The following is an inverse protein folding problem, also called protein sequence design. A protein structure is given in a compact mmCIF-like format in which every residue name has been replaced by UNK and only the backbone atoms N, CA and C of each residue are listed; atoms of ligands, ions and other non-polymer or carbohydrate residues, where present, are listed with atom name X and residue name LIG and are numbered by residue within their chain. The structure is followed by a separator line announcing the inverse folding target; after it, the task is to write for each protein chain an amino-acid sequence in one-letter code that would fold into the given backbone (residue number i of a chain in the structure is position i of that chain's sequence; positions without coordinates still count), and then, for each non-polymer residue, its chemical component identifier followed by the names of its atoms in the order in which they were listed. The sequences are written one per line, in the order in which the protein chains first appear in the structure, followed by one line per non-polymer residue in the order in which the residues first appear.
data_IF_840551250768
#
_entry.id   IF_840551250768
#
_cell.length_a   1.000
_cell.length_b   1.000
_cell.length_c   1.000
_cell.angle_alpha   90.00
_cell.angle_beta   90.00
_cell.angle_gamma   90.00
#
_symmetry.space_group_name_H-M   'P 1'
#
loop_
_entity.id
_entity.type
_entity.pdbx_description
1 polymer ?
#
# COMPACT_ATOMS: atom_id res chain seq x y z
N UNK A 1 0.76 -2.40 -27.66
CA UNK A 1 -0.50 -2.86 -26.28
C UNK A 1 0.34 -3.97 -25.63
N UNK A 2 1.02 -5.02 -26.35
CA UNK A 2 1.63 -5.93 -25.54
C UNK A 2 3.14 -5.68 -24.74
N UNK A 3 3.55 -4.76 -25.80
CA UNK A 3 5.43 -4.36 -24.88
C UNK A 3 4.69 -3.38 -23.89
N UNK A 4 4.32 -2.55 -23.77
CA UNK A 4 3.72 -1.45 -22.90
C UNK A 4 3.75 -2.30 -21.67
N UNK A 5 2.59 -3.27 -21.78
CA UNK A 5 2.44 -4.37 -20.58
C UNK A 5 3.57 -4.61 -20.10
N UNK A 6 4.11 -5.31 -20.70
CA UNK A 6 5.31 -6.02 -20.32
C UNK A 6 6.40 -5.00 -19.46
N UNK A 7 6.44 -3.96 -20.43
CA UNK A 7 7.50 -2.42 -19.20
C UNK A 7 6.85 -2.35 -18.42
N UNK A 8 5.77 -2.20 -17.62
CA UNK A 8 4.82 -1.79 -16.81
C UNK A 8 4.82 -3.32 -15.61
N UNK A 9 4.91 -4.40 -15.86
CA UNK A 9 5.43 -5.30 -15.20
C UNK A 9 6.65 -5.35 -14.44
N UNK A 10 7.52 -4.96 -15.43
CA UNK A 10 9.43 -4.87 -15.14
C UNK A 10 9.32 -3.58 -14.55
N UNK A 11 8.68 -2.28 -14.83
CA UNK A 11 8.37 -1.36 -13.53
C UNK A 11 8.37 -1.59 -12.38
N UNK A 12 7.22 -2.02 -12.21
CA UNK A 12 6.80 -2.84 -10.72
C UNK A 12 7.59 -3.59 -10.00
N UNK A 13 7.78 -4.22 -11.15
CA UNK A 13 8.85 -5.23 -9.97
C UNK A 13 9.61 -5.00 -9.57
N UNK A 14 11.11 -4.04 -10.59
CA UNK A 14 12.11 -3.37 -9.75
C UNK A 14 11.69 -1.57 -9.03
N UNK A 15 10.78 -1.25 -8.78
CA UNK A 15 10.69 -0.49 -8.65
C UNK A 15 9.81 -0.11 -6.92
N UNK A 16 8.59 -0.95 -7.32
CA UNK A 16 7.55 -1.29 -6.16
C UNK A 16 7.85 -2.73 -5.55
N UNK A 17 8.68 -3.29 -6.07
CA UNK A 17 9.20 -4.86 -5.53
C UNK A 17 8.33 -6.29 -5.41
N UNK A 18 7.11 -5.49 -6.72
CA UNK A 18 6.25 -6.69 -6.53
C UNK A 18 6.39 -7.56 -7.87
N UNK A 19 6.13 -8.53 -7.83
CA UNK A 19 6.88 -10.07 -8.43
C UNK A 19 5.57 -10.58 -9.60
N UNK A 20 6.22 -10.34 -10.87
CA UNK A 20 5.54 -10.26 -12.00
C UNK A 20 4.20 -11.60 -11.95
N UNK A 21 4.68 -12.44 -11.35
CA UNK A 21 3.28 -13.61 -11.41
C UNK A 21 2.22 -12.87 -10.27
N UNK A 22 2.53 -12.27 -9.09
CA UNK A 22 0.99 -12.09 -8.69
C UNK A 22 0.32 -10.70 -9.41
N UNK A 23 1.13 -10.04 -10.31
CA UNK A 23 0.07 -9.52 -11.18
C UNK A 23 -0.38 -10.37 -12.35
N UNK A 24 0.39 -11.07 -12.62
CA UNK A 24 -0.33 -11.94 -13.91
C UNK A 24 -1.43 -12.87 -13.37
N UNK A 25 -1.05 -13.36 -12.26
CA UNK A 25 -2.68 -13.84 -11.84
C UNK A 25 -4.08 -13.23 -11.06
N UNK A 26 -3.41 -11.88 -10.66
CA UNK A 26 -4.77 -11.16 -10.68
C UNK A 26 -5.26 -10.76 -12.12
N UNK A 27 -4.51 -10.58 -13.48
CA UNK A 27 -4.66 -10.03 -14.18
C UNK A 27 -5.96 -11.17 -15.02
N UNK A 28 -5.10 -12.40 -14.85
CA UNK A 28 -5.81 -13.52 -15.52
C UNK A 28 -7.21 -13.89 -14.32
N UNK A 29 -7.39 -13.74 -13.27
CA UNK A 29 -8.82 -14.33 -12.40
C UNK A 29 -9.63 -12.58 -12.86
N UNK A 30 -9.43 -11.64 -13.13
CA UNK A 30 -10.29 -10.43 -13.42
C UNK A 30 -10.77 -10.67 -15.21
N UNK A 31 -10.15 -11.06 -15.67
CA UNK A 31 -9.89 -11.50 -17.24
C UNK A 31 -11.04 -12.68 -17.01
N UNK A 32 -11.23 -13.59 -16.44
CA UNK A 32 -11.95 -14.75 -16.30
C UNK A 32 -13.16 -14.36 -15.65
N UNK A 33 -13.25 -13.20 -15.02
CA UNK A 33 -14.14 -12.53 -14.17
C UNK A 33 -15.23 -11.76 -15.05
N UNK A 34 -14.79 -11.33 -16.41
CA UNK A 34 -15.27 -10.59 -17.12
C UNK A 34 -15.62 -11.44 -18.32
N UNK A 35 -14.96 -12.34 -18.49
CA UNK A 35 -14.85 -13.38 -19.75
C UNK A 35 -16.53 -13.98 -19.41
N UNK A 36 -16.29 -14.74 -18.63
CA UNK A 36 -17.97 -14.90 -18.00
C UNK A 36 -19.02 -14.01 -17.89
N UNK A 37 -18.69 -13.03 -18.56
CA UNK A 37 -19.98 -11.91 -18.73
C UNK A 37 -20.34 -11.61 -20.23
N UNK A 38 -19.34 -12.12 -21.20
CA UNK A 38 -19.44 -12.11 -22.17
C UNK A 38 -19.39 -13.64 -23.35
N UNK A 39 -18.60 -14.64 -23.38
CA UNK A 39 -18.36 -15.86 -23.41
C UNK A 39 -19.35 -16.66 -22.66
N UNK A 40 -20.60 -17.27 -23.03
CA UNK A 40 -21.95 -18.19 -23.05
C UNK A 40 -21.10 -19.80 -22.25
N UNK A 41 -20.07 -19.82 -22.40
CA UNK A 41 -19.58 -21.16 -21.39
C UNK A 41 -19.72 -22.06 -21.00
N UNK A 42 -21.15 -22.83 -20.80
CA UNK A 42 -20.86 -23.04 -19.17
C UNK A 42 -20.12 -23.87 -17.90
N UNK A 43 -18.98 -24.20 -18.69
CA UNK A 43 -17.98 -25.06 -18.06
C UNK A 43 -16.56 -24.33 -18.17
N UNK A 44 -15.86 -24.66 -16.91
CA UNK A 44 -14.47 -23.67 -16.89
C UNK A 44 -13.83 -23.24 -18.01
N UNK A 45 -13.94 -22.16 -18.03
CA UNK A 45 -13.07 -21.08 -18.70
C UNK A 45 -11.73 -20.53 -18.00
N UNK A 46 -10.86 -21.19 -18.85
CA UNK A 46 -9.21 -20.38 -18.30
C UNK A 46 -8.67 -19.32 -19.00
N UNK A 47 -7.75 -18.70 -18.41
CA UNK A 47 -7.12 -17.19 -19.09
C UNK A 47 -5.93 -17.57 -18.72
N UNK A 48 -5.18 -18.18 -19.84
CA UNK A 48 -3.48 -17.98 -19.90
C UNK A 48 -3.24 -16.69 -20.74
N UNK A 49 -2.01 -16.14 -20.21
CA UNK A 49 -1.49 -15.14 -20.07
C UNK A 49 0.14 -15.30 -20.33
N UNK A 50 0.46 -15.53 -21.73
CA UNK A 50 2.13 -15.09 -21.85
C UNK A 50 2.77 -14.16 -21.06
N UNK A 51 3.89 -14.70 -20.06
CA UNK A 51 4.72 -13.96 -19.54
C UNK A 51 5.82 -13.17 -20.04
N UNK A 52 5.96 -13.41 -21.29
CA UNK A 52 7.17 -12.69 -22.23
C UNK A 52 6.09 -12.12 -23.71
N UNK A 53 5.10 -12.35 -24.05
CA UNK A 53 4.53 -11.69 -25.04
C UNK A 53 3.10 -11.05 -24.78
N UNK A 54 2.88 -11.26 -23.37
CA UNK A 54 1.75 -10.58 -23.07
C UNK A 54 0.43 -10.93 -23.73
N UNK A 55 0.54 -12.37 -24.86
CA UNK A 55 -0.41 -12.60 -25.66
C UNK A 55 -1.69 -13.25 -23.94
N UNK A 56 -2.43 -12.69 -24.50
CA UNK A 56 -3.73 -13.29 -23.76
C UNK A 56 -4.81 -14.31 -24.46
N UNK A 57 -4.88 -15.39 -24.37
CA UNK A 57 -6.23 -16.60 -24.82
C UNK A 57 -6.68 -16.99 -23.71
N UNK A 58 -8.03 -17.35 -24.09
CA UNK A 58 -9.41 -17.98 -23.47
C UNK A 58 -9.39 -19.03 -23.80
N UNK A 59 -9.58 -19.97 -23.18
CA UNK A 59 -9.49 -21.64 -22.83
C UNK A 59 -10.73 -22.17 -22.16
N UNK A 60 -11.66 -22.97 -22.75
CA UNK A 60 -12.80 -23.70 -22.65
C UNK A 60 -12.89 -25.19 -22.64
N UNK A 61 -12.36 -25.69 -21.36
CA UNK A 61 -13.04 -27.01 -21.21
C UNK A 61 -14.22 -27.36 -21.84
N UNK A 62 -14.20 -28.32 -23.32
CA UNK A 62 -15.37 -28.88 -23.67
C UNK A 62 -15.31 -30.80 -23.62
N UNK A 63 -16.47 -30.96 -23.30
CA UNK A 63 -16.58 -32.37 -23.43
C UNK A 63 -16.57 -32.98 -25.26
N UNK A 64 -16.39 -33.64 -25.03
CA UNK A 64 -16.09 -34.65 -26.66
C UNK A 64 -17.62 -35.06 -27.04
N UNK A 65 -18.69 -34.96 -27.75
CA UNK A 65 -19.73 -35.61 -27.68
C UNK A 65 -19.88 -35.91 -29.05
N UNK A 66 -20.28 -37.40 -29.46
CA UNK A 66 -20.70 -38.05 -30.39
C UNK A 66 -21.60 -37.21 -31.56
N UNK A 67 -22.64 -36.08 -30.16
CA UNK A 67 -23.81 -35.60 -31.32
C UNK A 67 -23.78 -34.35 -30.15
N UNK A 68 -23.59 -33.29 -30.75
CA UNK A 68 -23.23 -31.89 -29.95
C UNK A 68 -24.89 -31.68 -29.57
N UNK A 69 -25.47 -31.25 -28.71
CA UNK A 69 -26.34 -31.25 -27.82
C UNK A 69 -26.41 -29.81 -27.47
N UNK A 70 -25.28 -29.06 -26.99
CA UNK A 70 -25.04 -27.84 -26.28
C UNK A 70 -23.56 -27.25 -26.47
N UNK A 71 -23.71 -27.03 -27.78
CA UNK A 71 -22.25 -26.08 -28.06
C UNK A 71 -21.54 -25.15 -27.58
N UNK A 72 -21.87 -24.76 -25.91
CA UNK A 72 -21.07 -24.07 -25.22
C UNK A 72 -20.56 -24.96 -24.23
N UNK A 73 -20.93 -26.24 -24.33
CA UNK A 73 -20.10 -27.16 -23.42
C UNK A 73 -19.76 -28.70 -23.97
N UNK A 74 -19.96 -28.77 -25.17
CA UNK A 74 -19.81 -30.04 -26.46
C UNK A 74 -18.87 -29.28 -27.89
N UNK A 75 -17.95 -30.49 -27.92
CA UNK A 75 -17.37 -30.08 -28.83
C UNK A 75 -17.61 -31.48 -29.88
N UNK A 76 -17.70 -31.64 -31.27
CA UNK A 76 -18.08 -33.04 -31.89
C UNK A 76 -16.19 -33.75 -31.75
N UNK A 77 -16.65 -34.96 -31.84
CA UNK A 77 -15.46 -36.11 -31.61
C UNK A 77 -14.34 -35.82 -33.19
N UNK A 78 -14.73 -35.07 -34.24
CA UNK A 78 -14.22 -34.93 -35.71
C UNK A 78 -13.22 -33.50 -34.96
N UNK A 79 -14.11 -32.36 -34.58
CA UNK A 79 -13.41 -31.40 -34.04
C UNK A 79 -12.10 -31.14 -32.88
N UNK A 80 -12.73 -32.72 -32.18
CA UNK A 80 -11.75 -32.55 -30.72
C UNK A 80 -10.43 -33.48 -31.25
N UNK A 81 -10.43 -34.40 -32.23
CA UNK A 81 -9.27 -34.82 -32.94
C UNK A 81 -8.51 -33.97 -33.78
N UNK A 82 -9.05 -32.94 -33.98
CA UNK A 82 -8.33 -31.79 -34.51
C UNK A 82 -7.21 -30.85 -33.73
N UNK A 83 -7.59 -31.08 -33.09
CA UNK A 83 -6.91 -30.66 -31.60
C UNK A 83 -6.17 -31.74 -31.02
N UNK A 84 -6.91 -32.84 -30.95
CA UNK A 84 -6.23 -33.56 -29.75
C UNK A 84 -6.41 -34.98 -30.55
N UNK A 85 -5.36 -35.78 -31.08
CA UNK A 85 -5.92 -36.65 -32.20
C UNK A 85 -6.59 -38.14 -31.98
N UNK A 86 -5.94 -38.23 -30.18
CA UNK A 86 -5.98 -39.33 -29.29
C UNK A 86 -7.58 -39.04 -28.57
N UNK A 87 -8.18 -37.88 -28.65
CA UNK A 87 -9.44 -37.48 -28.32
C UNK A 87 -10.74 -38.65 -28.47
N UNK A 88 -11.39 -39.01 -27.66
CA UNK A 88 -12.50 -40.30 -27.35
C UNK A 88 -13.81 -39.36 -27.02
N UNK A 89 -14.90 -39.74 -27.43
CA UNK A 89 -16.28 -39.14 -26.51
C UNK A 89 -16.28 -39.37 -25.33
N UNK A 90 -16.83 -38.47 -24.33
CA UNK A 90 -16.25 -38.41 -23.15
C UNK A 90 -14.95 -37.73 -22.70
N UNK A 91 -14.02 -37.38 -23.52
CA UNK A 91 -12.82 -37.03 -23.02
C UNK A 91 -13.42 -35.38 -22.58
N UNK A 92 -12.41 -34.56 -21.97
CA UNK A 92 -12.32 -33.12 -21.61
C UNK A 92 -10.63 -32.58 -23.07
N UNK A 93 -11.50 -31.62 -23.56
CA UNK A 93 -10.46 -31.23 -24.50
C UNK A 93 -10.00 -29.93 -24.19
N UNK A 94 -9.52 -28.85 -24.45
CA UNK A 94 -9.22 -27.71 -23.89
C UNK A 94 -9.25 -27.14 -25.39
N UNK A 95 -10.39 -25.88 -25.67
CA UNK A 95 -10.04 -25.12 -27.15
C UNK A 95 -10.46 -23.88 -26.59
N UNK A 96 -9.26 -23.20 -27.83
CA UNK A 96 -9.27 -21.56 -27.81
C UNK A 96 -10.92 -21.01 -28.05
N UNK A 97 -11.12 -20.25 -27.47
CA UNK A 97 -12.38 -19.47 -27.45
C UNK A 97 -12.51 -17.88 -27.17
N UNK A 98 -11.05 -17.60 -27.34
CA UNK A 98 -10.64 -16.05 -27.45
C UNK A 98 -11.64 -15.13 -28.59
N UNK A 99 -12.38 -14.71 -28.32
CA UNK A 99 -13.43 -13.45 -28.99
C UNK A 99 -12.37 -12.41 -29.56
N UNK A 100 -13.14 -12.06 -30.57
CA UNK A 100 -12.14 -11.18 -32.07
C UNK A 100 -12.43 -9.43 -31.07
N UNK A 101 -13.45 -9.54 -30.40
CA UNK A 101 -12.94 -8.27 -29.28
C UNK A 101 -12.26 -7.91 -28.10
N UNK A 102 -11.64 -9.48 -27.71
CA UNK A 102 -11.85 -9.67 -26.23
C UNK A 102 -10.53 -8.76 -25.82
N UNK A 103 -9.79 -8.03 -27.16
CA UNK A 103 -8.24 -7.87 -26.71
C UNK A 103 -8.42 -6.17 -26.19
N UNK A 104 -9.60 -5.50 -26.20
CA UNK A 104 -10.13 -4.16 -26.26
C UNK A 104 -10.51 -4.09 -24.64
N UNK A 105 -11.91 -5.42 -24.27
CA UNK A 105 -11.82 -5.71 -23.01
C UNK A 105 -11.14 -5.93 -22.09
N UNK A 106 -10.08 -7.14 -22.28
CA UNK A 106 -8.48 -7.45 -21.86
C UNK A 106 -7.89 -6.40 -21.12
N UNK A 107 -7.59 -5.36 -22.00
CA UNK A 107 -6.62 -4.46 -21.88
C UNK A 107 -7.57 -3.34 -20.39
N UNK A 108 -8.64 -3.08 -20.40
CA UNK A 108 -9.21 -2.25 -19.51
C UNK A 108 -9.50 -2.76 -18.47
N UNK A 109 -9.76 -4.40 -18.47
CA UNK A 109 -9.74 -5.35 -17.22
C UNK A 109 -8.52 -5.42 -16.70
N UNK A 110 -7.25 -5.70 -17.28
CA UNK A 110 -6.52 -5.98 -17.01
C UNK A 110 -5.62 -4.47 -16.02
N UNK A 111 -6.18 -3.58 -16.88
CA UNK A 111 -5.45 -2.27 -15.73
C UNK A 111 -6.00 -2.45 -14.83
N UNK A 112 -7.49 -2.41 -14.45
CA UNK A 112 -8.14 -2.45 -13.51
C UNK A 112 -7.19 -3.36 -12.22
N UNK A 113 -7.38 -4.44 -12.91
CA UNK A 113 -7.33 -5.58 -12.17
C UNK A 113 -5.74 -5.36 -11.55
N UNK A 114 -4.58 -4.97 -12.09
CA UNK A 114 -3.52 -4.58 -11.70
C UNK A 114 -3.53 -3.39 -10.54
N UNK A 115 -4.05 -2.52 -10.56
CA UNK A 115 -4.54 -1.07 -9.83
C UNK A 115 -4.64 -1.61 -8.65
N UNK A 116 -6.00 -2.61 -8.47
CA UNK A 116 -6.15 -3.02 -7.49
C UNK A 116 -5.05 -4.16 -6.62
N UNK A 117 -4.94 -4.86 -7.46
CA UNK A 117 -3.51 -5.82 -7.07
C UNK A 117 -2.58 -5.00 -6.15
N UNK A 118 -2.32 -4.03 -7.08
CA UNK A 118 -0.94 -3.02 -7.01
C UNK A 118 -1.25 -2.46 -5.36
N UNK A 119 -2.32 -2.12 -5.21
CA UNK A 119 -3.10 -0.94 -4.06
C UNK A 119 -3.14 -2.57 -2.64
N UNK A 120 -3.35 -3.73 -3.10
CA UNK A 120 -3.24 -4.73 -2.53
C UNK A 120 -2.16 -5.08 -1.65
N UNK A 121 -1.08 -5.58 -2.46
CA UNK A 121 0.23 -5.73 -2.25
C UNK A 121 1.12 -4.80 -1.36
N UNK A 122 1.01 -3.17 -2.02
CA UNK A 122 0.95 -2.28 -1.04
C UNK A 122 0.54 -2.04 0.43
N UNK A 123 -0.48 -2.39 0.42
CA UNK A 123 -1.63 -2.47 1.37
C UNK A 123 -0.60 -3.57 2.52
N UNK A 124 -0.33 -5.04 1.80
CA UNK A 124 0.27 -5.98 2.85
C UNK A 124 1.82 -5.53 3.39
N UNK A 125 2.88 -4.73 2.24
CA UNK A 125 3.50 -4.09 2.29
C UNK A 125 4.10 -2.94 3.71
N UNK A 126 2.88 -1.74 3.29
CA UNK A 126 2.46 -1.23 4.61
C UNK A 126 2.34 -1.73 6.04
N UNK A 127 1.43 -2.80 5.86
CA UNK A 127 0.90 -2.86 7.39
C UNK A 127 2.11 -3.75 8.26
N UNK A 128 2.75 -4.67 6.97
CA UNK A 128 3.66 -5.58 7.53
C UNK A 128 4.79 -4.60 8.48
N UNK A 129 5.55 -3.33 7.48
CA UNK A 129 6.90 -2.26 7.86
C UNK A 129 6.31 -1.79 9.18
N UNK A 130 4.92 -1.23 9.17
CA UNK A 130 4.46 0.06 10.05
C UNK A 130 3.27 -0.56 11.56
N UNK A 131 3.30 -1.98 11.13
CA UNK A 131 2.38 -2.52 12.56
C UNK A 131 3.45 -2.24 13.96
N UNK A 132 4.21 -2.53 13.58
CA UNK A 132 5.38 -2.10 14.79
C UNK A 132 5.42 -0.63 15.38
N UNK A 133 5.64 0.05 14.32
CA UNK A 133 6.02 1.10 14.37
C UNK A 133 4.83 2.51 14.84
N UNK A 134 3.94 2.13 14.98
CA UNK A 134 3.15 3.02 15.79
C UNK A 134 3.38 3.82 17.43
N UNK A 135 3.41 5.13 16.91
CA UNK A 135 3.85 5.52 17.91
C UNK A 135 5.36 6.34 17.99
N UNK A 136 5.74 5.80 16.86
CA UNK A 136 7.28 5.99 16.62
C UNK A 136 7.49 7.97 15.98
N UNK A 137 8.16 8.47 16.05
CA UNK A 137 8.45 9.37 15.14
C UNK A 137 9.19 9.17 13.82
N UNK A 138 8.52 9.20 12.62
CA UNK A 138 9.15 9.20 11.00
C UNK A 138 9.76 10.70 10.74
N UNK A 139 10.35 10.69 9.99
CA UNK A 139 11.23 11.70 9.01
C UNK A 139 10.44 11.73 7.70
N UNK A 140 10.32 12.77 7.25
CA UNK A 140 9.44 12.73 5.66
C UNK A 140 9.36 14.19 5.29
N UNK A 141 9.26 14.22 3.96
CA UNK A 141 9.57 15.40 2.68
C UNK A 141 8.02 15.84 2.69
N UNK A 142 7.28 16.97 2.71
CA UNK A 142 6.24 16.96 1.67
C UNK A 142 5.98 17.40 0.37
N UNK A 143 5.83 16.38 -0.01
CA UNK A 143 5.26 16.00 -1.07
C UNK A 143 4.10 17.06 -2.46
N UNK A 144 3.07 17.18 -1.64
CA UNK A 144 2.23 17.69 -1.98
C UNK A 144 0.89 17.91 -0.77
N UNK A 145 -0.12 18.60 -1.47
CA UNK A 145 -1.42 18.83 -0.69
C UNK A 145 -2.51 18.30 -1.58
N UNK A 146 -3.16 17.45 -0.72
CA UNK A 146 -5.01 16.94 -1.06
C UNK A 146 -5.21 17.77 -0.12
N UNK A 147 -6.21 18.63 -1.00
CA UNK A 147 -7.05 19.88 -0.57
C UNK A 147 -6.55 20.17 0.95
N UNK A 148 -6.62 20.10 2.25
CA UNK A 148 -6.23 20.57 3.42
C UNK A 148 -5.47 18.99 4.05
N UNK A 149 -5.22 18.24 3.53
CA UNK A 149 -4.09 17.20 4.34
C UNK A 149 -3.17 16.98 3.34
N UNK A 150 -1.89 17.01 3.98
CA UNK A 150 -0.52 17.32 3.90
C UNK A 150 0.04 15.60 3.69
N UNK A 151 0.26 15.53 2.43
CA UNK A 151 1.21 14.33 1.92
C UNK A 151 2.84 14.28 2.28
N UNK A 152 3.37 13.51 2.98
CA UNK A 152 4.87 12.97 3.62
C UNK A 152 5.15 11.95 2.18
N UNK A 153 6.52 12.41 1.93
CA UNK A 153 7.25 11.02 1.10
C UNK A 153 8.32 10.59 2.27
N UNK A 154 7.99 9.27 2.78
CA UNK A 154 8.95 8.55 3.52
C UNK A 154 10.10 7.70 2.88
N UNK A 155 9.93 8.29 2.00
CA UNK A 155 11.07 7.60 0.50
C UNK A 155 10.18 6.01 -0.16
N UNK A 156 10.08 5.02 0.82
CA UNK A 156 9.61 4.05 0.28
C UNK A 156 7.62 4.44 0.00
N UNK A 157 7.46 4.53 1.50
CA UNK A 157 6.05 4.83 1.10
C UNK A 157 5.09 6.39 1.22
N UNK A 158 4.20 7.28 1.45
CA UNK A 158 3.47 7.75 1.39
C UNK A 158 2.92 7.77 2.63
N UNK A 159 2.74 9.03 3.82
CA UNK A 159 1.99 9.21 4.57
C UNK A 159 1.19 10.67 4.50
N UNK A 160 0.04 10.23 5.17
CA UNK A 160 -0.64 11.40 5.27
C UNK A 160 -0.97 11.82 6.70
N UNK A 161 -0.93 13.49 6.38
CA UNK A 161 -0.86 14.70 7.99
C UNK A 161 -2.54 15.00 7.86
N UNK A 162 -3.20 14.24 8.31
CA UNK A 162 -4.69 15.22 8.01
C UNK A 162 -5.11 16.45 8.84
N UNK A 163 -5.93 17.46 8.28
CA UNK A 163 -5.82 18.79 8.81
C UNK A 163 -6.03 18.34 10.41
N UNK A 164 -6.43 17.87 10.97
CA UNK A 164 -6.60 17.65 12.40
C UNK A 164 -5.68 17.36 12.92
N UNK A 165 -4.55 16.94 12.75
CA UNK A 165 -3.14 16.37 13.00
C UNK A 165 -2.19 17.38 12.67
N UNK A 166 -2.35 18.78 12.03
CA UNK A 166 -1.57 19.81 11.60
C UNK A 166 -1.19 20.65 12.86
N UNK A 167 -0.82 21.32 13.16
CA UNK A 167 -0.07 22.55 13.85
C UNK A 167 -0.81 23.82 12.94
N UNK A 168 -1.66 24.41 13.42
CA UNK A 168 -2.72 25.51 12.35
C UNK A 168 -1.45 26.30 12.19
N UNK A 169 -0.34 27.07 12.98
CA UNK A 169 0.27 28.38 13.36
C UNK A 169 1.30 27.95 12.69
N UNK A 170 1.93 26.46 11.75
CA UNK A 170 3.32 25.91 11.24
C UNK A 170 2.74 25.91 9.86
N UNK A 171 3.77 26.71 9.45
CA UNK A 171 4.19 26.68 7.38
C UNK A 171 4.24 25.69 7.20
N UNK A 172 3.32 24.69 5.86
CA UNK A 172 3.80 23.09 5.32
C UNK A 172 4.07 23.85 3.77
N UNK A 173 5.44 23.64 3.23
CA UNK A 173 5.04 23.81 1.92
C UNK A 173 5.74 22.58 1.12
N UNK A 174 6.43 22.57 -0.04
CA UNK A 174 6.33 21.71 -0.75
C UNK A 174 8.18 21.16 -0.98
N UNK A 175 8.55 20.57 -0.65
CA UNK A 175 9.59 20.17 -0.10
C UNK A 175 10.25 20.38 1.04
N UNK A 176 9.35 20.79 2.37
CA UNK A 176 9.87 20.83 3.24
C UNK A 176 10.54 19.34 3.84
N UNK A 177 11.53 19.42 5.05
CA UNK A 177 11.65 18.40 5.55
C UNK A 177 11.55 18.25 6.90
N UNK A 178 9.92 17.47 7.55
CA UNK A 178 9.71 17.39 8.67
C UNK A 178 9.53 15.74 9.59
N UNK A 179 9.72 16.32 10.95
CA UNK A 179 8.85 15.20 11.66
C UNK A 179 7.75 15.07 12.30
N UNK A 180 7.43 13.89 12.00
CA UNK A 180 6.01 13.52 12.29
C UNK A 180 5.96 12.20 13.38
N UNK A 181 4.55 12.06 14.47
CA UNK A 181 4.36 11.03 15.20
C UNK A 181 3.14 9.96 14.18
N UNK A 182 3.64 8.84 14.11
CA UNK A 182 2.81 8.00 13.61
C UNK A 182 1.58 7.72 14.68
N UNK A 183 0.66 7.93 14.49
CA UNK A 183 -0.62 7.87 14.88
C UNK A 183 -1.37 6.41 14.74
N UNK A 184 -1.51 6.40 13.53
CA UNK A 184 -2.06 4.88 13.47
C UNK A 184 -1.50 4.67 11.72
N UNK A 185 -1.72 3.53 11.32
CA UNK A 185 -2.49 2.81 10.16
C UNK A 185 -3.05 1.83 10.02
N UNK A 186 -4.21 3.02 8.89
CA UNK A 186 -5.62 2.67 9.14
C UNK A 186 -5.90 2.20 7.02
N UNK A 187 -6.83 1.57 7.34
CA UNK A 187 -7.22 1.19 5.71
C UNK A 187 -8.21 2.63 5.48
N UNK A 188 -8.14 3.39 4.72
CA UNK A 188 -8.46 4.15 3.98
C UNK A 188 -9.56 3.96 3.05
N UNK A 189 -10.54 4.49 2.49
CA UNK A 189 -10.64 4.57 1.19
C UNK A 189 -10.23 4.17 -0.07
N UNK A 190 -8.73 4.90 -0.22
CA UNK A 190 -8.21 4.58 -1.03
C UNK A 190 -6.93 3.45 -1.22
N UNK A 191 -7.00 3.38 -0.11
CA UNK A 191 -6.22 2.06 0.43
C UNK A 191 -5.58 2.27 2.05
N UNK A 192 -4.37 1.89 2.06
CA UNK A 192 -3.57 1.43 3.77
C UNK A 192 -2.72 3.36 3.60
N UNK A 193 -3.29 3.51 4.43
CA UNK A 193 -2.95 5.28 5.13
C UNK A 193 -1.69 4.94 6.00
N UNK A 194 -0.76 5.32 6.00
CA UNK A 194 0.19 6.15 7.58
C UNK A 194 -0.10 6.94 7.68
N UNK A 195 -0.84 7.24 8.62
CA UNK A 195 -1.40 8.90 9.00
C UNK A 195 -0.74 8.59 10.40
N UNK A 196 0.03 10.37 9.99
CA UNK A 196 1.07 11.08 10.80
C UNK A 196 0.61 12.46 11.45
N UNK A 197 0.93 12.86 12.47
CA UNK A 197 0.80 13.83 13.03
C UNK A 197 1.67 14.97 13.71
N UNK A 198 2.07 16.26 13.75
CA UNK A 198 2.80 16.92 14.08
C UNK A 198 2.06 17.87 15.50
N UNK A 199 0.46 17.45 16.08
CA UNK A 199 -0.06 17.95 16.93
C UNK A 199 -0.15 17.57 17.64
N UNK A 200 -0.39 15.99 18.02
CA UNK A 200 -0.69 15.11 19.13
C UNK A 200 0.57 15.12 20.31
N UNK A 201 0.24 15.10 21.42
CA UNK A 201 1.12 15.40 22.81
C UNK A 201 1.84 14.33 22.63
N UNK A 202 1.77 13.12 22.37
CA UNK A 202 3.12 11.63 22.09
C UNK A 202 4.26 12.22 20.98
N UNK A 203 4.08 13.43 19.93
CA UNK A 203 4.91 14.09 19.26
C UNK A 203 5.82 14.58 20.31
N UNK A 204 5.67 15.32 21.15
CA UNK A 204 6.45 15.99 21.94
C UNK A 204 7.29 14.95 22.81
N UNK A 205 6.52 14.24 23.54
CA UNK A 205 6.98 12.39 24.29
C UNK A 205 7.96 12.17 23.84
N UNK A 206 7.66 11.68 22.43
CA UNK A 206 9.42 10.87 21.45
C UNK A 206 10.33 12.19 21.18
N UNK A 207 10.03 13.68 20.83
CA UNK A 207 10.77 14.37 20.79
C UNK A 207 11.99 14.59 22.11
N UNK A 208 12.00 14.25 23.15
CA UNK A 208 12.31 14.30 24.49
C UNK A 208 12.96 12.83 25.00
N UNK A 209 12.18 11.40 24.29
CA UNK A 209 13.01 10.39 24.41
C UNK A 209 13.94 10.44 23.79
N UNK A 210 14.23 11.18 22.45
CA UNK A 210 15.29 11.09 21.19
C UNK A 210 15.91 11.81 21.92
N UNK A 211 16.25 13.19 22.73
CA UNK A 211 16.85 14.37 22.90
C UNK A 211 17.42 14.16 24.30
N UNK A 212 16.76 13.17 25.40
CA UNK A 212 17.16 13.20 26.46
C UNK A 212 17.43 11.56 27.17
N UNK A 213 18.95 11.23 26.90
CA UNK A 213 18.94 9.89 27.34
C UNK A 213 18.89 9.20 28.84
N UNK A 214 18.56 10.26 29.70
CA UNK A 214 17.68 9.74 31.14
C UNK A 214 16.19 9.40 30.91
N UNK A 215 15.36 9.98 29.65
CA UNK A 215 14.20 9.12 29.50
C UNK A 215 14.25 8.24 28.12
N UNK A 216 14.84 8.07 27.75
CA UNK A 216 15.28 6.78 26.90
C UNK A 216 15.42 5.83 28.19
N UNK A 217 16.76 6.14 29.10
CA UNK A 217 16.93 4.67 29.50
C UNK A 217 15.60 4.78 30.81
N UNK A 218 14.75 5.07 30.82
CA UNK A 218 13.27 5.31 32.19
C UNK A 218 14.78 5.74 33.57
N UNK A 219 15.82 6.50 33.66
CA UNK A 219 15.72 7.14 34.59
C UNK A 219 15.16 8.09 35.58
N UNK A 220 14.76 9.26 34.05
CA UNK A 220 13.46 10.16 34.18
C UNK A 220 12.37 9.76 33.31
N UNK A 221 11.17 9.86 33.98
CA UNK A 221 9.34 9.36 33.49
C UNK A 221 8.92 10.67 33.21
N UNK A 222 8.09 10.90 31.79
CA UNK A 222 7.44 12.11 31.77
C UNK A 222 6.17 11.28 32.33
N UNK A 223 6.24 12.11 33.42
CA UNK A 223 4.29 11.60 34.26
C UNK A 223 2.86 11.93 33.96
N UNK A 224 3.06 13.02 32.94
CA UNK A 224 1.98 13.70 32.37
C UNK A 224 2.91 14.91 31.19
N UNK A 225 1.63 15.18 30.31
CA UNK A 225 1.83 16.17 28.92
C UNK A 225 0.53 16.45 28.71
N UNK A 226 0.21 18.03 29.02
CA UNK A 226 -0.75 18.90 28.72
C UNK A 226 -0.25 20.04 27.59
N UNK A 227 -0.77 19.87 25.90
CA UNK A 227 -0.46 20.32 24.92
C UNK A 227 -1.70 21.25 24.12
N UNK A 228 -1.32 22.07 23.85
CA UNK A 228 -1.94 23.32 23.08
C UNK A 228 -0.96 23.52 21.52
N UNK A 229 -1.33 22.68 20.64
CA UNK A 229 0.30 22.64 19.88
C UNK A 229 -0.37 24.06 19.35
N UNK A 230 0.91 24.11 18.74
CA UNK A 230 1.72 25.43 18.16
C UNK A 230 1.32 26.45 19.74
N UNK A 231 1.02 26.51 20.27
CA UNK A 231 0.99 27.43 21.65
C UNK A 231 2.01 27.68 22.49
N UNK A 232 1.59 26.30 23.51
CA UNK A 232 2.12 25.86 24.55
C UNK A 232 2.29 24.25 24.86
N UNK A 233 3.47 23.79 25.32
CA UNK A 233 3.11 22.42 26.01
C UNK A 233 3.71 22.11 27.37
N UNK A 234 3.29 21.79 28.38
CA UNK A 234 3.77 21.51 29.77
C UNK A 234 3.71 20.24 29.80
N UNK A 235 4.87 19.43 30.46
CA UNK A 235 5.43 18.43 30.64
C UNK A 235 5.79 18.46 32.51
N UNK A 236 4.84 17.44 32.95
CA UNK A 236 5.96 16.86 34.53
C UNK A 236 6.99 15.59 34.01
N UNK A 237 7.97 15.86 34.74
CA UNK A 237 8.96 15.10 34.67
C UNK A 237 9.37 14.44 36.39
N UNK A 238 9.64 12.99 36.37
CA UNK A 238 10.23 12.76 37.89
C UNK A 238 11.36 11.59 37.66
N UNK A 239 12.29 11.11 38.43
CA UNK A 239 13.00 10.48 38.38
C UNK A 239 13.16 9.42 39.64
N UNK A 240 13.18 8.62 40.01
CA UNK A 240 13.32 7.36 41.57
C UNK A 240 14.61 7.67 41.62
N UNK A 241 15.91 8.66 41.21
CA UNK A 241 17.11 8.25 41.04
C UNK A 241 17.27 9.84 42.14
N UNK A 242 18.03 9.97 43.38
CA UNK A 242 17.69 11.59 43.99
C UNK A 242 19.34 11.89 43.28
N UNK A 243 19.96 11.14 43.05
CA UNK A 243 21.14 12.36 42.17
C UNK A 243 20.78 12.54 40.91
N UNK A 244 19.85 12.10 40.41
CA UNK A 244 19.39 13.13 39.24
C UNK A 244 18.24 13.93 38.81
N UNK A 245 18.49 15.14 38.48
CA UNK A 245 17.41 16.46 38.50
C UNK A 245 17.07 16.32 37.21
N UNK A 246 15.45 15.52 37.44
CA UNK A 246 14.80 15.22 36.05
C UNK A 246 14.55 16.69 34.99
N UNK A 247 14.54 17.52 35.52
CA UNK A 247 14.23 19.11 35.03
C UNK A 247 15.66 19.36 34.39
N UNK A 248 16.41 19.03 35.01
CA UNK A 248 18.07 19.83 34.59
C UNK A 248 18.11 19.17 33.18
N UNK A 249 18.02 17.12 33.57
CA UNK A 249 18.25 16.60 32.57
C UNK A 249 17.81 16.66 31.12
N UNK A 250 16.23 17.18 31.45
CA UNK A 250 15.32 17.88 30.00
C UNK A 250 15.81 19.05 29.58
N UNK A 251 16.31 19.80 29.90
CA UNK A 251 17.10 20.88 30.06
C UNK A 251 18.30 21.45 29.11
N UNK A 252 19.14 20.28 29.84
CA UNK A 252 20.68 20.39 29.24
C UNK A 252 20.97 21.87 29.27
N UNK A 253 22.60 21.47 28.90
CA UNK A 253 23.78 22.66 29.53
C UNK A 253 22.72 23.75 28.63
N UNK A 254 22.68 25.14 29.46
CA UNK A 254 21.98 26.33 29.10
C UNK A 254 21.43 26.13 28.04
N UNK A 255 19.92 25.35 28.66
CA UNK A 255 19.06 24.93 27.74
C UNK A 255 19.29 24.32 25.93
N UNK A 256 19.82 23.62 25.87
CA UNK A 256 20.92 23.34 24.51
C UNK A 256 19.66 22.11 24.23
N UNK A 257 19.29 21.36 24.93
CA UNK A 257 18.38 20.04 24.45
C UNK A 257 16.37 20.65 24.54
N UNK A 258 16.56 21.58 25.72
CA UNK A 258 15.17 21.77 25.02
C UNK A 258 14.59 22.83 23.98
N UNK A 259 16.43 23.73 24.12
CA UNK A 259 15.80 24.85 22.90
C UNK A 259 15.70 23.94 21.52
N UNK A 260 16.54 22.59 21.19
CA UNK A 260 16.81 22.00 19.99
C UNK A 260 14.57 21.42 19.78
N UNK A 261 14.52 21.26 20.97
CA UNK A 261 13.07 20.95 20.82
C UNK A 261 12.06 21.58 20.64
N UNK A 262 12.27 22.56 21.46
CA UNK A 262 11.10 24.23 20.65
C UNK A 262 11.32 24.55 19.44
N UNK A 263 12.65 24.17 18.83
CA UNK A 263 13.04 24.40 17.32
C UNK A 263 12.45 23.79 16.20
N UNK A 264 11.79 22.48 16.84
CA UNK A 264 11.12 21.54 15.76
C UNK A 264 10.16 21.25 15.78
N UNK A 265 9.32 22.08 17.45
CA UNK A 265 8.10 22.56 17.14
C UNK A 265 7.62 24.11 16.63
N UNK A 266 8.49 24.73 16.16
CA UNK A 266 8.46 25.83 15.28
C UNK A 266 8.15 26.70 16.44
N UNK A 267 8.95 26.87 17.61
CA UNK A 267 8.77 27.85 18.76
C UNK A 267 7.20 28.07 19.74
N UNK A 268 6.58 26.78 19.32
CA UNK A 268 6.02 26.16 20.99
C UNK A 268 6.72 26.53 22.15
N UNK A 269 6.11 27.09 23.11
CA UNK A 269 6.46 27.53 24.54
C UNK A 269 6.49 26.09 25.20
#
# INVERSE_FOLDING_TARGET
MNAEFIAMLDYLERERGIKREILLEAVSNALLSASKKSVSASRELRIDINPKSGEIRALANLIVADKVTNPQDEISENAARRIKSDAKVGDIVEVEVTPKNFGRIAAQTAKQAMMQRIRQVEKEMIYEEFKDRAGEIVSGTVRRFDRSDVILDLGKFEAIMPQRERVVVEDYNVGDRLRAYVVAVDNGIRGPEIIVSRSHPNFVRRLFELEVSEIADGTVEIRGIAREAGYRTKIAVWSANNKVDPVGACVGMRGSRVKNIVRELNNEK
#
